data_IF_549846312467
#
_entry.id   IF_549846312467
#
_cell.length_a   1.000
_cell.length_b   1.000
_cell.length_c   1.000
_cell.angle_alpha   90.00
_cell.angle_beta   90.00
_cell.angle_gamma   90.00
#
_symmetry.space_group_name_H-M   'P 1'
#
loop_
_entity.id
_entity.type
_entity.pdbx_description
1 polymer ?
#
# COMPACT_ATOMS: atom_id res chain seq x y z
N UNK A 1 -0.92 6.21 10.38
CA UNK A 1 -0.65 6.82 9.09
C UNK A 1 -0.48 5.19 8.18
N UNK A 2 -0.49 3.85 7.83
CA UNK A 2 -0.71 3.33 6.91
C UNK A 2 -1.93 3.01 6.81
N UNK A 3 -2.64 3.47 7.52
CA UNK A 3 -4.12 2.87 7.39
C UNK A 3 -4.60 4.81 6.75
N UNK A 4 -3.67 5.81 6.72
CA UNK A 4 -3.99 6.86 5.80
C UNK A 4 -3.56 6.81 4.73
N UNK A 5 -2.43 5.82 4.67
CA UNK A 5 -1.54 5.81 2.71
C UNK A 5 -2.45 4.77 2.17
N UNK A 6 -3.46 4.09 3.16
CA UNK A 6 -4.82 3.14 2.46
C UNK A 6 -5.50 3.53 0.98
N UNK A 7 -5.67 4.98 1.38
CA UNK A 7 -6.70 5.84 0.09
C UNK A 7 -5.69 6.45 -0.90
N UNK A 8 -4.68 6.37 -1.03
CA UNK A 8 -3.26 7.11 -1.54
C UNK A 8 -2.47 5.74 -2.14
N UNK A 9 -2.63 4.24 -1.74
CA UNK A 9 -1.85 3.17 -2.22
C UNK A 9 -2.86 2.46 -3.25
N UNK A 10 -3.61 2.65 -4.15
CA UNK A 10 -4.14 2.75 -5.55
C UNK A 10 -3.45 3.13 -6.48
N UNK A 11 -2.87 4.06 -6.11
CA UNK A 11 -1.62 4.42 -7.07
C UNK A 11 0.05 4.09 -6.97
N UNK A 12 -0.28 3.92 -5.64
CA UNK A 12 1.49 2.74 -5.73
C UNK A 12 1.19 1.49 -5.50
N UNK A 13 -0.22 1.03 -4.97
CA UNK A 13 0.20 -0.69 -5.57
C UNK A 13 0.21 -0.85 -6.94
N UNK A 14 -0.38 -0.06 -7.66
CA UNK A 14 -0.44 -0.06 -9.16
C UNK A 14 1.11 -0.07 -9.34
N UNK A 15 1.83 0.77 -9.12
CA UNK A 15 3.46 0.87 -9.47
C UNK A 15 4.38 -0.19 -8.72
N UNK A 16 3.70 -0.75 -7.69
CA UNK A 16 4.32 -2.07 -6.90
C UNK A 16 4.11 -3.31 -7.87
N UNK A 17 2.79 -3.68 -8.33
CA UNK A 17 2.49 -4.62 -9.33
C UNK A 17 2.89 -5.07 -10.27
N UNK A 18 3.54 -3.31 -11.31
CA UNK A 18 4.35 -3.19 -12.61
C UNK A 18 5.87 -4.31 -12.28
N UNK A 19 6.39 -4.52 -10.88
CA UNK A 19 7.66 -5.17 -10.61
C UNK A 19 7.34 -6.42 -9.83
N UNK A 20 6.25 -6.91 -10.06
CA UNK A 20 6.16 -8.25 -9.54
C UNK A 20 5.58 -9.40 -10.53
N UNK A 21 5.23 -9.04 -12.14
CA UNK A 21 4.98 -9.43 -13.30
C UNK A 21 6.86 -9.90 -13.84
N UNK A 22 7.37 -10.13 -13.01
CA UNK A 22 8.40 -11.70 -13.40
C UNK A 22 8.07 -12.53 -13.10
N UNK A 23 6.89 -13.42 -13.87
CA UNK A 23 6.51 -15.22 -13.21
C UNK A 23 7.94 -15.93 -13.53
N UNK A 24 8.27 -16.76 -12.96
CA UNK A 24 9.26 -17.76 -13.56
C UNK A 24 8.23 -18.44 -14.25
N UNK A 25 8.60 -17.96 -15.63
CA UNK A 25 9.01 -19.15 -16.91
C UNK A 25 9.59 -19.99 -16.40
N UNK A 26 9.77 -21.46 -16.49
CA UNK A 26 10.58 -22.42 -16.67
C UNK A 26 11.63 -22.61 -17.59
N UNK A 27 12.70 -22.09 -16.96
CA UNK A 27 13.56 -21.62 -18.12
C UNK A 27 15.23 -21.55 -17.76
N UNK A 28 15.78 -23.24 -17.17
CA UNK A 28 16.96 -23.17 -17.17
C UNK A 28 17.84 -22.56 -16.25
N UNK A 29 17.67 -21.93 -15.23
CA UNK A 29 18.97 -21.59 -14.38
C UNK A 29 20.45 -22.35 -14.33
N UNK A 30 20.91 -21.61 -15.21
CA UNK A 30 22.24 -21.78 -16.00
C UNK A 30 23.12 -20.34 -16.53
N UNK A 31 23.62 -19.58 -15.15
CA UNK A 31 24.06 -19.00 -16.08
C UNK A 31 24.84 -17.63 -15.33
N UNK A 32 24.57 -16.99 -13.71
CA UNK A 32 25.25 -16.27 -13.07
C UNK A 32 26.25 -17.21 -12.36
N UNK A 33 27.33 -16.43 -12.31
CA UNK A 33 28.86 -17.18 -11.93
C UNK A 33 28.71 -17.23 -10.43
N UNK A 34 29.46 -17.70 -10.04
CA UNK A 34 29.88 -18.37 -8.35
C UNK A 34 31.06 -16.95 -8.11
N UNK A 35 30.97 -15.99 -8.44
CA UNK A 35 31.75 -15.16 -7.57
C UNK A 35 30.62 -14.51 -6.32
N UNK A 36 29.61 -14.34 -6.44
CA UNK A 36 28.90 -14.03 -5.15
C UNK A 36 28.02 -14.80 -4.28
N UNK A 37 28.98 -15.81 -4.29
CA UNK A 37 28.86 -17.07 -2.95
C UNK A 37 29.73 -16.87 -1.49
N UNK A 38 30.80 -15.70 -2.16
CA UNK A 38 31.66 -15.63 -0.81
C UNK A 38 31.26 -14.94 -0.13
N UNK A 39 30.52 -13.83 -0.23
CA UNK A 39 29.60 -12.67 0.65
C UNK A 39 28.16 -12.76 1.35
N UNK A 40 27.40 -14.36 0.82
CA UNK A 40 26.25 -14.19 1.45
C UNK A 40 26.44 -14.40 3.22
N UNK A 41 26.03 -13.76 3.65
CA UNK A 41 25.41 -13.73 5.15
C UNK A 41 23.96 -14.69 4.99
N UNK A 42 23.75 -15.67 5.91
CA UNK A 42 22.52 -16.32 6.00
C UNK A 42 21.41 -14.97 6.38
N UNK A 43 20.43 -15.08 5.90
CA UNK A 43 19.07 -14.35 6.17
C UNK A 43 18.81 -14.30 7.33
N UNK A 44 18.16 -13.36 8.12
CA UNK A 44 17.94 -12.79 9.43
C UNK A 44 16.52 -12.66 9.07
N UNK A 45 16.58 -13.67 10.24
CA UNK A 45 14.95 -14.32 10.24
C UNK A 45 14.07 -13.48 11.07
N UNK A 46 14.89 -12.56 12.33
CA UNK A 46 13.83 -11.14 12.52
C UNK A 46 13.46 -11.02 11.78
N UNK A 47 14.73 -10.19 10.81
CA UNK A 47 14.69 -9.21 9.60
C UNK A 47 13.25 -9.14 9.08
N UNK A 48 13.55 -10.68 8.50
CA UNK A 48 12.23 -11.47 7.56
C UNK A 48 10.73 -11.04 8.44
N UNK A 49 10.60 -11.64 9.78
CA UNK A 49 9.63 -11.51 10.40
C UNK A 49 8.99 -9.88 10.29
N UNK A 50 9.97 -8.98 10.90
CA UNK A 50 9.70 -7.75 10.45
C UNK A 50 9.16 -7.07 9.12
N UNK A 51 9.28 -7.97 8.19
CA UNK A 51 9.53 -7.34 6.71
C UNK A 51 8.01 -8.20 6.24
N UNK A 52 7.77 -9.14 6.49
CA UNK A 52 6.58 -9.60 6.74
C UNK A 52 5.49 -9.25 7.65
N UNK A 53 5.88 -8.81 8.66
CA UNK A 53 4.23 -8.11 9.15
C UNK A 53 4.01 -6.88 8.87
N UNK A 54 4.85 -5.89 8.31
CA UNK A 54 4.78 -4.88 7.78
C UNK A 54 4.24 -4.80 6.26
N UNK A 55 4.74 -5.85 5.40
CA UNK A 55 3.90 -6.35 4.39
C UNK A 55 2.17 -6.82 4.86
N UNK A 56 2.08 -7.56 5.86
CA UNK A 56 0.67 -7.73 5.64
C UNK A 56 0.12 -6.77 6.19
N UNK A 57 0.26 -5.91 7.14
CA UNK A 57 -0.39 -4.58 8.19
C UNK A 57 -0.61 -3.49 6.52
N UNK A 58 0.26 -3.65 5.48
CA UNK A 58 -0.11 -3.16 4.30
C UNK A 58 -0.81 -3.03 3.45
N UNK A 59 -1.05 -4.74 3.19
CA UNK A 59 -1.74 -5.36 2.22
C UNK A 59 -3.15 -5.32 2.86
N UNK A 60 -2.84 -5.47 3.86
CA UNK A 60 -4.16 -5.83 4.42
C UNK A 60 -5.38 -4.54 5.14
N UNK A 61 -4.01 -3.23 4.54
CA UNK A 61 -4.77 -1.83 4.98
C UNK A 61 -6.57 -1.56 4.09
N UNK A 62 -6.58 -2.31 2.46
CA UNK A 62 -7.87 -2.02 2.06
C UNK A 62 -7.77 -3.60 1.24
N UNK A 63 -9.51 -4.20 1.50
CA UNK A 63 -10.03 -5.46 1.18
C UNK A 63 -9.66 -5.43 -0.59
N UNK A 64 -9.82 -4.32 -1.63
CA UNK A 64 -10.19 -4.21 -3.02
C UNK A 64 -8.65 -4.24 -3.17
N UNK A 65 -7.64 -3.09 -2.73
CA UNK A 65 -6.12 -3.74 -3.14
C UNK A 65 -5.80 -5.31 -3.09
N UNK A 66 -6.27 -5.73 -1.29
CA UNK A 66 -5.34 -7.12 -0.95
C UNK A 66 -5.81 -8.05 -2.31
N UNK A 67 -7.24 -8.24 -2.47
CA UNK A 67 -7.55 -8.71 -3.80
C UNK A 67 -7.02 -8.41 -5.03
N UNK A 68 -6.60 -7.65 -5.49
CA UNK A 68 -6.19 -7.19 -6.49
C UNK A 68 -4.00 -7.34 -6.87
N UNK A 69 -3.61 -7.20 -5.51
CA UNK A 69 -2.51 -7.62 -5.01
C UNK A 69 -2.25 -8.85 -4.53
N UNK A 70 -2.55 -10.12 -3.98
CA UNK A 70 -2.47 -11.28 -4.13
C UNK A 70 -4.07 -12.41 -3.97
N UNK A 71 -3.48 -13.59 -5.34
CA UNK A 71 -4.80 -14.57 -5.22
C UNK A 71 -5.17 -14.95 -4.53
N UNK A 72 -4.60 -15.50 -3.11
CA UNK A 72 -4.52 -15.88 -1.99
C UNK A 72 -3.84 -15.79 -1.49
N UNK A 73 -4.47 -14.51 0.12
CA UNK A 73 -3.67 -14.03 1.31
C UNK A 73 -3.40 -14.79 2.04
N UNK A 74 -3.90 -15.89 2.20
CA UNK A 74 -3.45 -16.92 3.31
C UNK A 74 -2.43 -17.97 3.32
N UNK A 75 -1.84 -17.62 1.96
CA UNK A 75 -0.37 -17.95 1.91
C UNK A 75 0.92 -17.01 2.57
N UNK A 76 0.50 -15.90 2.63
CA UNK A 76 0.94 -14.89 3.21
C UNK A 76 0.41 -14.42 4.74
N UNK A 77 -0.28 -15.86 4.68
CA UNK A 77 -0.36 -15.21 6.53
C UNK A 77 -1.60 -14.39 6.69
N UNK A 78 -2.20 -13.94 5.92
CA UNK A 78 -3.39 -12.82 5.89
C UNK A 78 -4.92 -13.81 5.79
N UNK A 79 -5.07 -14.32 7.20
CA UNK A 79 -6.18 -14.95 6.83
C UNK A 79 -7.34 -14.01 7.98
N UNK A 80 -7.37 -13.24 8.36
CA UNK A 80 -8.22 -12.37 8.82
C UNK A 80 -8.10 -10.58 8.68
N UNK A 81 -8.70 -9.96 8.03
CA UNK A 81 -8.85 -8.97 7.93
C UNK A 81 -10.12 -7.86 7.72
N UNK A 82 -10.23 -7.16 8.02
CA UNK A 82 -11.37 -6.42 7.73
C UNK A 82 -12.31 -5.83 6.51
N UNK A 83 -12.80 -6.35 5.67
CA UNK A 83 -13.63 -6.33 4.38
C UNK A 83 -13.73 -4.33 4.76
N UNK A 84 -13.22 -3.67 4.06
CA UNK A 84 -13.39 -2.35 3.64
C UNK A 84 -12.34 -1.83 2.78
N UNK A 85 -12.88 -0.58 2.21
CA UNK A 85 -12.43 0.24 0.79
C UNK A 85 -10.94 1.18 1.68
N UNK A 86 -10.95 0.82 2.87
CA UNK A 86 -9.96 2.08 3.99
C UNK A 86 -10.34 2.79 3.89
N UNK A 87 -10.04 4.03 4.99
CA UNK A 87 -10.45 5.26 5.29
C UNK A 87 -9.74 6.37 5.63
N UNK A 88 -9.71 7.67 5.05
CA UNK A 88 -8.47 8.53 5.57
C UNK A 88 -8.95 9.10 7.65
N UNK A 89 -8.12 8.79 8.60
CA UNK A 89 -8.14 9.16 9.73
C UNK A 89 -7.94 10.60 9.95
N UNK A 90 -9.07 11.31 9.21
CA UNK A 90 -8.82 12.53 9.43
C UNK A 90 -8.92 13.60 10.78
N UNK A 91 -9.19 12.74 11.84
CA UNK A 91 -8.91 13.35 13.30
C UNK A 91 -7.35 13.42 14.11
N UNK A 92 -6.86 12.39 13.18
CA UNK A 92 -5.23 12.01 13.25
C UNK A 92 -4.44 12.20 12.43
N UNK A 93 -4.33 13.22 11.09
CA UNK A 93 -3.78 13.40 9.83
C UNK A 93 -2.74 13.58 10.10
N UNK A 94 -2.14 14.75 11.13
CA UNK A 94 -1.01 15.27 11.10
C UNK A 94 0.00 13.77 11.92
N UNK A 95 -0.70 12.89 12.85
CA UNK A 95 0.19 11.75 13.21
C UNK A 95 0.91 11.01 12.69
N UNK A 96 2.31 11.20 12.93
CA UNK A 96 3.46 9.96 12.11
C UNK A 96 3.88 9.01 12.77
N UNK A 97 3.04 8.77 14.20
CA UNK A 97 3.71 7.23 15.38
C UNK A 97 3.72 6.16 15.11
N UNK A 98 3.44 5.95 13.88
CA UNK A 98 3.46 4.52 13.09
C UNK A 98 4.41 4.52 12.32
N UNK A 99 5.05 5.74 11.73
CA UNK A 99 5.93 5.89 11.10
C UNK A 99 7.22 5.87 11.59
N UNK A 100 7.59 6.90 12.46
CA UNK A 100 8.38 6.83 13.66
C UNK A 100 8.50 5.32 14.61
N UNK A 101 7.87 4.59 14.40
CA UNK A 101 7.87 3.34 15.11
C UNK A 101 8.66 2.52 14.18
N UNK A 102 8.00 2.13 12.80
CA UNK A 102 8.73 1.45 12.02
C UNK A 102 10.37 2.11 11.49
N UNK A 103 11.01 2.96 11.82
CA UNK A 103 12.09 3.53 11.37
C UNK A 103 12.70 2.90 12.61
N UNK A 104 12.29 3.14 13.48
CA UNK A 104 12.92 3.45 14.93
C UNK A 104 12.89 1.65 15.07
N UNK A 105 12.32 0.53 14.66
CA UNK A 105 12.33 -0.87 14.27
C UNK A 105 13.29 -1.33 13.29
N UNK A 106 13.51 -0.29 11.86
CA UNK A 106 14.03 -0.71 10.94
C UNK A 106 15.89 -0.44 11.66
N UNK A 107 15.47 0.63 11.96
CA UNK A 107 17.02 1.09 12.41
C UNK A 107 17.97 0.26 13.55
N UNK A 108 16.99 -0.61 14.15
CA UNK A 108 17.74 -1.49 15.28
C UNK A 108 18.32 -2.63 14.63
N UNK A 109 17.81 -2.99 13.69
CA UNK A 109 18.92 -4.08 12.43
C UNK A 109 20.47 -3.25 12.02
N UNK A 110 21.36 -4.26 12.33
CA UNK A 110 22.64 -3.89 11.46
C UNK A 110 23.15 -4.10 10.20
N UNK A 111 22.33 -3.23 9.28
CA UNK A 111 23.19 -3.60 8.22
C UNK A 111 23.55 -4.49 7.28
N UNK A 112 24.75 -4.00 8.24
CA UNK A 112 25.95 -5.33 7.70
C UNK A 112 25.86 -6.35 7.64
N UNK A 113 25.05 -6.48 9.01
CA UNK A 113 25.20 -8.22 9.33
C UNK A 113 23.84 -8.80 8.22
N UNK A 114 22.98 -8.02 7.68
CA UNK A 114 21.96 -8.80 6.72
C UNK A 114 22.51 -9.04 5.10
N UNK A 115 21.68 -10.20 4.69
CA UNK A 115 22.18 -10.78 3.69
C UNK A 115 22.20 -9.83 2.60
N UNK A 116 22.81 -10.13 1.37
CA UNK A 116 23.05 -9.08 0.09
C UNK A 116 21.32 -8.54 -0.51
N UNK A 117 20.34 -9.47 -0.34
CA UNK A 117 18.87 -9.28 -0.69
C UNK A 117 17.89 -8.25 0.42
N UNK A 118 18.27 -8.80 1.57
CA UNK A 118 17.93 -8.37 2.72
C UNK A 118 18.23 -6.38 2.96
N UNK A 119 20.04 -6.69 2.89
CA UNK A 119 20.08 -5.16 2.31
C UNK A 119 19.81 -4.21 1.86
N UNK A 120 19.31 -4.69 0.44
CA UNK A 120 18.42 -4.14 -0.16
C UNK A 120 17.31 -3.33 -0.01
N UNK A 121 16.53 -4.78 0.53
CA UNK A 121 15.21 -4.34 1.01
C UNK A 121 15.33 -2.91 2.26
N UNK A 122 16.60 -3.35 2.87
CA UNK A 122 16.43 -2.49 3.57
C UNK A 122 16.41 -0.62 3.84
N UNK A 123 17.83 -0.66 2.52
CA UNK A 123 17.32 0.22 1.78
C UNK A 123 16.13 1.06 1.43
N UNK A 124 15.43 0.32 0.69
CA UNK A 124 14.15 0.46 -0.10
C UNK A 124 13.35 0.81 1.13
N UNK A 125 13.19 0.53 2.06
CA UNK A 125 12.16 0.59 3.26
C UNK A 125 12.71 1.59 4.20
N UNK A 126 13.84 2.23 4.18
CA UNK A 126 14.33 3.02 5.02
C UNK A 126 14.44 4.15 3.89
N UNK A 127 14.88 4.54 2.99
CA UNK A 127 14.17 5.23 1.69
C UNK A 127 12.22 5.58 1.86
N UNK A 128 11.71 4.47 1.50
CA UNK A 128 10.45 5.11 1.78
C UNK A 128 9.75 5.56 2.77
N UNK A 129 10.54 4.90 4.17
CA UNK A 129 9.69 5.43 5.56
C UNK A 129 10.04 6.78 5.88
N UNK A 130 11.45 7.38 5.80
CA UNK A 130 12.03 8.67 6.00
C UNK A 130 11.23 9.29 4.88
N UNK A 131 10.78 9.11 3.74
CA UNK A 131 10.45 10.04 2.63
C UNK A 131 8.50 10.39 3.13
N UNK A 132 8.07 9.23 3.65
CA UNK A 132 6.83 9.69 3.87
C UNK A 132 6.99 10.30 5.34
N UNK A 133 7.49 10.24 6.03
CA UNK A 133 8.24 10.83 7.28
C UNK A 133 7.95 12.15 6.69
N UNK A 134 8.89 13.04 5.95
CA UNK A 134 9.56 13.55 5.26
C UNK A 134 8.37 14.94 4.71
N UNK A 135 7.17 13.90 3.82
CA UNK A 135 6.31 14.52 3.17
C UNK A 135 4.71 14.52 3.78
N UNK A 136 4.89 14.31 5.00
CA UNK A 136 3.39 14.16 6.28
C UNK A 136 2.93 15.32 6.22
N UNK A 137 3.44 16.37 6.66
CA UNK A 137 2.92 17.92 6.63
C UNK A 137 2.30 18.39 5.16
N UNK A 138 2.62 17.17 3.81
CA UNK A 138 2.12 17.74 2.72
C UNK A 138 1.03 17.39 2.55
N UNK A 139 0.58 16.11 3.48
CA UNK A 139 -0.68 14.96 3.24
C UNK A 139 -1.87 15.89 2.32
N UNK A 140 -2.46 16.98 2.94
CA UNK A 140 -2.91 17.80 2.48
C UNK A 140 -3.14 18.50 1.20
N UNK A 141 -2.37 18.03 0.63
CA UNK A 141 -1.69 18.78 -1.07
C UNK A 141 -2.39 17.33 -1.56
N UNK A 142 -2.39 16.09 -1.28
CA UNK A 142 -2.93 15.16 -2.41
C UNK A 142 -4.38 15.11 -2.34
N UNK A 143 -5.07 14.72 -3.52
CA UNK A 143 -6.29 14.67 -3.68
C UNK A 143 -6.81 13.29 -4.60
N UNK A 144 -7.54 12.37 -4.01
CA UNK A 144 -8.09 11.41 -4.50
C UNK A 144 -8.67 11.47 -5.77
N UNK A 145 -9.39 13.25 -5.97
CA UNK A 145 -10.22 13.44 -7.06
C UNK A 145 -10.05 13.92 -8.32
N UNK A 146 -9.13 13.10 -9.13
CA UNK A 146 -8.80 14.15 -10.37
C UNK A 146 -9.75 13.81 -11.71
N UNK A 147 -9.28 14.86 -12.62
CA UNK A 147 -10.38 14.06 -13.58
C UNK A 147 -9.91 12.80 -14.56
N UNK A 148 -9.06 12.61 -14.54
CA UNK A 148 -8.19 11.30 -15.15
C UNK A 148 -8.26 10.22 -14.82
N UNK A 149 -7.23 10.10 -13.35
CA UNK A 149 -6.99 9.17 -12.33
C UNK A 149 -7.80 9.14 -11.02
N UNK A 150 -8.78 9.86 -10.78
CA UNK A 150 -9.60 9.83 -9.40
C UNK A 150 -9.84 8.63 -9.45
N UNK A 151 -9.78 8.64 -8.02
CA UNK A 151 -10.89 7.62 -7.42
C UNK A 151 -12.39 7.20 -7.82
N UNK A 152 -13.01 8.57 -8.74
CA UNK A 152 -14.18 8.08 -9.25
C UNK A 152 -14.29 7.32 -10.61
N UNK A 153 -12.98 7.43 -10.89
CA UNK A 153 -13.09 6.89 -12.28
C UNK A 153 -12.12 5.15 -11.70
N UNK A 154 -11.56 4.76 -11.12
CA UNK A 154 -10.64 4.00 -10.59
C UNK A 154 -11.00 3.10 -10.21
N UNK A 155 -12.41 3.09 -8.83
CA UNK A 155 -13.46 2.63 -8.29
C UNK A 155 -13.76 1.47 -9.03
N UNK A 156 -15.32 2.16 -9.93
CA UNK A 156 -15.25 0.77 -10.95
C UNK A 156 -14.35 -0.27 -11.09
N UNK A 157 -13.14 0.18 -12.10
CA UNK A 157 -12.68 -0.43 -12.84
C UNK A 157 -11.75 -1.70 -11.90
N UNK A 158 -11.93 -0.99 -10.26
CA UNK A 158 -10.87 -2.32 -9.78
C UNK A 158 -12.35 -3.10 -9.26
N UNK A 159 -13.44 -2.44 -9.42
CA UNK A 159 -14.87 -4.02 -8.75
C UNK A 159 -14.90 -4.53 -10.32
N UNK A 160 -14.53 -4.18 -11.43
CA UNK A 160 -14.69 -4.94 -12.93
C UNK A 160 -13.47 -5.91 -12.69
N UNK A 161 -12.83 -5.59 -12.10
CA UNK A 161 -11.69 -6.58 -12.15
C UNK A 161 -11.28 -7.52 -11.09
N UNK A 162 -12.16 -7.07 -9.99
CA UNK A 162 -12.26 -8.55 -9.07
C UNK A 162 -12.58 -9.87 -9.29
N UNK A 163 -11.55 -10.90 -8.61
CA UNK A 163 -11.77 -12.22 -8.94
C UNK A 163 -12.32 -12.68 -8.07
N UNK A 164 -13.04 -13.62 -8.51
CA UNK A 164 -13.69 -14.67 -7.63
C UNK A 164 -14.01 -15.87 -7.40
N UNK A 165 -12.84 -16.64 -6.89
CA UNK A 165 -12.52 -17.69 -6.80
C UNK A 165 -12.77 -19.15 -6.15
N UNK A 166 -13.76 -17.80 -4.82
CA UNK A 166 -14.65 -19.18 -3.82
C UNK A 166 -15.87 -18.34 -3.36
N UNK A 167 -16.85 -18.80 -2.45
CA UNK A 167 -18.04 -18.00 -2.25
C UNK A 167 -17.79 -16.76 -1.53
N UNK A 168 -17.03 -17.12 -0.82
CA UNK A 168 -16.36 -16.26 0.56
C UNK A 168 -16.11 -15.02 -0.29
N UNK A 169 -15.72 -14.48 -1.98
CA UNK A 169 -15.40 -13.72 -2.45
C UNK A 169 -16.44 -12.53 -2.63
N UNK A 170 -17.48 -14.11 -3.24
CA UNK A 170 -18.75 -12.76 -3.59
C UNK A 170 -19.18 -12.08 -2.58
N UNK A 171 -19.36 -12.60 -0.65
CA UNK A 171 -19.89 -12.08 0.26
C UNK A 171 -18.82 -10.74 0.69
N UNK A 172 -17.70 -11.05 0.18
CA UNK A 172 -16.97 -9.87 0.29
C UNK A 172 -16.75 -8.77 -0.66
N UNK A 173 -16.69 -8.85 -1.63
CA UNK A 173 -17.54 -8.14 -3.21
C UNK A 173 -19.03 -7.09 -3.08
N UNK A 174 -19.98 -8.29 -2.33
CA UNK A 174 -21.28 -7.44 -1.79
C UNK A 174 -20.91 -6.42 -0.67
N UNK A 175 -20.23 -6.62 0.14
CA UNK A 175 -19.54 -5.78 1.74
C UNK A 175 -18.69 -4.74 0.93
N UNK A 176 -17.74 -4.93 -0.26
CA UNK A 176 -17.35 -4.54 -0.60
C UNK A 176 -18.27 -2.91 -1.32
N UNK A 177 -18.95 -3.46 -1.83
CA UNK A 177 -19.77 -2.50 -2.65
C UNK A 177 -20.82 -1.89 -1.59
N UNK A 178 -21.52 -2.04 -0.42
CA UNK A 178 -22.06 -1.45 0.62
C UNK A 178 -21.29 -0.54 1.15
N UNK A 179 -19.96 -0.58 1.44
CA UNK A 179 -18.82 0.17 2.15
C UNK A 179 -18.46 1.51 1.10
N UNK A 180 -19.17 1.38 -0.34
CA UNK A 180 -19.03 1.85 -1.02
C UNK A 180 -19.46 4.24 -0.33
N UNK A 181 -20.29 3.78 -0.15
CA UNK A 181 -21.01 5.21 0.25
C UNK A 181 -20.60 5.77 1.78
N UNK A 182 -19.77 5.13 2.80
CA UNK A 182 -19.03 4.88 3.43
C UNK A 182 -17.34 5.50 3.74
N UNK A 183 -17.04 5.12 2.47
CA UNK A 183 -15.63 5.49 1.60
C UNK A 183 -16.27 7.23 0.88
N UNK A 184 -16.81 7.53 0.32
CA UNK A 184 -17.12 8.40 -0.19
C UNK A 184 -17.60 9.84 0.73
N UNK A 185 -18.31 9.10 1.53
CA UNK A 185 -18.46 10.58 2.72
C UNK A 185 -17.15 10.49 4.14
N UNK A 186 -16.06 9.75 3.93
CA UNK A 186 -15.13 10.08 4.17
C UNK A 186 -13.95 10.84 3.10
N UNK A 187 -14.20 10.45 2.14
CA UNK A 187 -13.51 11.47 1.16
C UNK A 187 -14.11 12.78 1.11
N UNK A 188 -15.26 13.13 1.49
CA UNK A 188 -15.95 14.05 1.24
C UNK A 188 -15.60 15.27 2.41
N UNK A 189 -15.22 14.06 3.62
CA UNK A 189 -15.02 15.55 4.86
C UNK A 189 -13.58 15.67 4.91
N UNK A 190 -13.02 14.37 4.03
CA UNK A 190 -11.14 14.91 3.96
C UNK A 190 -11.30 15.97 2.76
N UNK A 191 -12.07 16.20 1.90
CA UNK A 191 -11.91 17.43 1.02
C UNK A 191 -12.45 18.33 1.68
N UNK A 192 -13.28 18.50 2.38
CA UNK A 192 -14.23 19.57 3.27
C UNK A 192 -12.73 20.32 4.41
N UNK A 193 -11.67 18.92 4.89
CA UNK A 193 -11.16 19.48 5.56
C UNK A 193 -9.92 20.21 4.48
N UNK A 194 -10.00 19.95 3.43
CA UNK A 194 -8.50 20.60 2.31
C UNK A 194 -9.22 21.79 2.40
N UNK A 195 -10.16 22.51 1.71
CA UNK A 195 -11.20 23.26 1.22
C UNK A 195 -10.84 24.37 2.89
N UNK A 196 -11.41 23.66 3.77
CA UNK A 196 -10.82 24.85 5.14
C UNK A 196 -9.89 25.11 5.14
N UNK A 197 -8.69 24.57 5.03
CA UNK A 197 -6.84 24.84 5.07
C UNK A 197 -6.61 25.36 3.66
N UNK A 198 -7.18 25.71 2.45
CA UNK A 198 -7.23 26.52 1.38
C UNK A 198 -6.88 25.79 0.30
N UNK A 199 -6.90 24.60 0.40
CA UNK A 199 -6.08 23.39 -0.10
C UNK A 199 -7.28 23.00 -1.31
N UNK A 200 -7.33 23.70 -2.28
CA UNK A 200 -8.82 23.25 -3.19
C UNK A 200 -8.11 23.29 -5.04
N UNK A 201 -9.00 22.59 -5.25
CA UNK A 201 -8.79 22.08 -6.81
C UNK A 201 -9.62 23.52 -7.49
N UNK A 202 -8.66 23.99 -8.44
CA UNK A 202 -9.27 24.89 -9.52
C UNK A 202 -10.82 24.77 -10.46
N UNK A 203 -11.95 25.76 -9.85
CA UNK A 203 -12.90 25.87 -10.44
C UNK A 203 -12.76 24.88 -12.16
N UNK A 204 -12.11 25.20 -13.02
CA UNK A 204 -11.88 24.36 -14.41
C UNK A 204 -11.54 22.89 -13.95
N UNK A 205 -10.89 22.55 -12.83
CA UNK A 205 -10.17 21.30 -12.33
C UNK A 205 -11.58 20.28 -11.46
N UNK A 206 -12.34 21.37 -10.75
CA UNK A 206 -13.60 20.99 -10.33
C UNK A 206 -14.90 20.44 -10.98
N UNK A 207 -15.24 21.31 -12.38
CA UNK A 207 -15.95 20.87 -13.81
C UNK A 207 -15.36 19.91 -14.30
N UNK A 208 -14.00 19.92 -14.50
CA UNK A 208 -13.79 18.15 -15.63
C UNK A 208 -14.16 16.85 -14.21
N UNK A 209 -13.89 17.19 -13.02
CA UNK A 209 -14.42 15.93 -12.15
C UNK A 209 -15.75 15.37 -11.63
N UNK A 210 -16.58 16.73 -12.04
CA UNK A 210 -18.14 16.14 -11.67
C UNK A 210 -19.02 15.44 -13.17
#
# INVERSE_FOLDING_TARGET
FFKKAAAITGAVVITACSFSACTPFGGSASRYNNADEQYNAADNESFNAFTDSLFRELASSDSLSLHALLENPCEYGIDDYDITLGRIDIDNIDDTSDITDYITKLNAFDKASLSKSQQITYDLLNKYLYTTLNYSDLYLLNTDLTPTIGIQIQLPLLFSEYTFMEKKDVEEYIQLLSDVDGYFNNLLEFEALRSVRGYTLSDDLLDEVI
#
